data_IF_042147472005
#
_entry.id   IF_042147472005
#
_cell.length_a   1.000
_cell.length_b   1.000
_cell.length_c   1.000
_cell.angle_alpha   90.00
_cell.angle_beta   90.00
_cell.angle_gamma   90.00
#
_symmetry.space_group_name_H-M   'P 1'
#
loop_
_entity.id
_entity.type
_entity.pdbx_description
1 polymer ?
#
# COMPACT_ATOMS: atom_id res chain seq x y z
N UNK A 1 -21.59 -53.57 12.17
CA UNK A 1 -21.30 -52.77 13.57
C UNK A 1 -20.19 -51.87 13.18
N UNK A 2 -20.31 -50.36 13.11
CA UNK A 2 -19.03 -50.20 13.06
C UNK A 2 -18.41 -50.17 14.48
N UNK A 3 -17.17 -50.31 15.22
CA UNK A 3 -16.83 -50.06 16.63
C UNK A 3 -16.81 -48.98 16.91
N UNK A 4 -17.16 -49.14 18.33
CA UNK A 4 -16.76 -47.61 18.78
C UNK A 4 -15.52 -47.22 18.61
N UNK A 5 -14.68 -47.67 18.46
CA UNK A 5 -12.95 -47.12 18.08
C UNK A 5 -12.98 -46.54 16.98
N UNK A 6 -13.73 -46.83 15.58
CA UNK A 6 -14.19 -46.01 14.43
C UNK A 6 -15.16 -45.08 14.84
N UNK A 7 -16.14 -44.81 15.46
CA UNK A 7 -17.07 -43.74 15.71
C UNK A 7 -16.51 -42.48 16.21
N UNK A 8 -15.37 -42.93 17.14
CA UNK A 8 -14.37 -41.73 17.95
C UNK A 8 -13.58 -41.35 17.31
N UNK A 9 -13.11 -41.66 16.06
CA UNK A 9 -12.02 -41.37 15.02
C UNK A 9 -12.51 -40.89 13.90
N UNK A 10 -14.08 -40.92 13.87
CA UNK A 10 -14.75 -40.32 12.57
C UNK A 10 -14.69 -39.07 13.41
N UNK A 11 -15.45 -39.25 14.17
CA UNK A 11 -16.04 -37.61 15.51
C UNK A 11 -15.24 -36.89 15.06
N UNK A 12 -13.67 -37.36 15.51
CA UNK A 12 -12.34 -36.68 15.56
C UNK A 12 -11.85 -36.09 14.48
N UNK A 13 -12.22 -36.62 13.21
CA UNK A 13 -11.61 -35.82 11.73
C UNK A 13 -12.51 -35.25 11.54
N UNK A 14 -13.98 -35.32 11.98
CA UNK A 14 -14.98 -34.07 11.83
C UNK A 14 -14.40 -32.97 12.28
N UNK A 15 -14.44 -32.52 13.68
CA UNK A 15 -14.13 -31.65 14.65
C UNK A 15 -12.41 -31.36 13.74
N UNK A 16 -11.71 -32.05 13.70
CA UNK A 16 -10.42 -31.26 12.96
C UNK A 16 -10.95 -30.43 11.09
N UNK A 17 -11.76 -31.26 10.73
CA UNK A 17 -12.13 -30.71 9.11
C UNK A 17 -13.01 -29.16 9.48
N UNK A 18 -13.70 -29.20 10.61
CA UNK A 18 -14.68 -27.83 10.48
C UNK A 18 -13.49 -26.97 11.64
N UNK A 19 -12.28 -27.41 12.09
CA UNK A 19 -11.52 -26.33 13.21
C UNK A 19 -10.71 -25.94 11.42
N UNK A 20 -10.44 -26.90 10.84
CA UNK A 20 -9.34 -26.07 9.45
C UNK A 20 -10.33 -25.28 8.33
N UNK A 21 -11.78 -25.26 7.81
CA UNK A 21 -12.46 -24.47 7.86
C UNK A 21 -12.29 -23.26 8.53
N UNK A 22 -12.73 -23.20 9.61
CA UNK A 22 -12.86 -21.97 10.82
C UNK A 22 -11.83 -20.69 10.26
N UNK A 23 -10.91 -21.93 10.76
CA UNK A 23 -9.12 -21.02 10.38
C UNK A 23 -9.12 -20.79 9.06
N UNK A 24 -9.30 -21.44 7.77
CA UNK A 24 -9.33 -21.06 6.48
C UNK A 24 -10.21 -19.80 6.54
N UNK A 25 -11.27 -19.84 6.54
CA UNK A 25 -12.44 -18.46 6.66
C UNK A 25 -11.38 -17.26 7.32
N UNK A 26 -11.48 -17.41 8.70
CA UNK A 26 -10.47 -16.74 9.48
C UNK A 26 -9.23 -16.45 8.69
N UNK A 27 -8.57 -16.52 8.28
CA UNK A 27 -7.00 -16.27 7.53
C UNK A 27 -7.47 -15.52 5.91
N UNK A 28 -8.83 -15.94 5.13
CA UNK A 28 -9.93 -15.87 3.51
C UNK A 28 -9.93 -14.17 4.36
N UNK A 29 -10.68 -13.89 5.47
CA UNK A 29 -11.03 -12.64 5.36
C UNK A 29 -10.20 -11.47 6.49
N UNK A 30 -9.16 -11.96 6.76
CA UNK A 30 -8.00 -10.96 7.01
C UNK A 30 -7.06 -10.67 5.80
N UNK A 31 -7.04 -11.48 5.09
CA UNK A 31 -6.40 -10.75 3.64
C UNK A 31 -7.40 -10.27 2.62
N UNK A 32 -8.70 -10.02 3.17
CA UNK A 32 -9.67 -9.09 2.52
C UNK A 32 -10.09 -8.27 3.36
N UNK A 33 -9.76 -8.10 4.23
CA UNK A 33 -9.01 -7.00 5.63
C UNK A 33 -7.78 -5.96 4.66
N UNK A 34 -6.59 -6.82 4.12
CA UNK A 34 -5.66 -5.78 3.77
C UNK A 34 -5.95 -5.74 2.39
N UNK A 35 -6.58 -6.14 1.40
CA UNK A 35 -6.85 -5.60 0.42
C UNK A 35 -7.81 -4.44 0.67
N UNK A 36 -8.54 -4.11 1.49
CA UNK A 36 -9.84 -3.44 1.44
C UNK A 36 -8.94 -1.98 1.89
N UNK A 37 -8.03 -2.34 3.06
CA UNK A 37 -7.23 -1.33 3.36
C UNK A 37 -6.25 -0.59 2.13
N UNK A 38 -6.03 -1.67 1.46
CA UNK A 38 -4.45 -1.24 0.20
C UNK A 38 -5.87 -0.27 -0.62
N UNK A 39 -7.03 -0.51 -0.93
CA UNK A 39 -7.90 0.20 -2.02
C UNK A 39 -8.00 1.67 -1.67
N UNK A 40 -8.11 1.26 0.04
CA UNK A 40 -7.44 3.06 0.27
C UNK A 40 -6.30 4.11 0.08
N UNK A 41 -5.36 2.99 0.19
CA UNK A 41 -4.00 3.63 0.09
C UNK A 41 -3.90 4.07 -1.39
N UNK A 42 -4.37 3.53 -2.10
CA UNK A 42 -4.30 3.38 -3.40
C UNK A 42 -5.04 4.48 -4.11
N UNK A 43 -6.53 4.58 -3.62
CA UNK A 43 -6.75 5.90 -3.88
C UNK A 43 -6.23 7.00 -3.44
N UNK A 44 -5.39 7.26 -2.34
CA UNK A 44 -4.81 8.36 -2.36
C UNK A 44 -3.18 8.33 -2.88
N UNK A 45 -2.76 7.54 -3.11
CA UNK A 45 -1.58 7.41 -4.18
C UNK A 45 -2.13 8.36 -5.84
N UNK A 46 -3.19 7.71 -6.05
CA UNK A 46 -3.78 8.19 -7.13
C UNK A 46 -4.11 9.28 -7.33
N UNK A 47 -4.70 10.31 -6.58
CA UNK A 47 -5.29 11.65 -5.74
C UNK A 47 -3.87 12.25 -6.08
N UNK A 48 -2.54 11.51 -5.54
CA UNK A 48 -1.63 12.64 -5.40
C UNK A 48 -0.90 12.81 -7.11
N UNK A 49 -1.08 11.47 -7.46
CA UNK A 49 -0.29 11.20 -9.07
C UNK A 49 -1.13 12.29 -9.97
N UNK A 50 -2.36 12.28 -9.79
CA UNK A 50 -3.11 13.45 -10.25
C UNK A 50 -2.47 15.08 -10.30
N UNK A 51 -2.29 15.06 -8.68
CA UNK A 51 -1.86 16.45 -8.36
C UNK A 51 -0.56 16.81 -8.84
N UNK A 52 0.38 16.04 -8.89
CA UNK A 52 1.68 15.71 -8.84
C UNK A 52 1.70 16.11 -10.98
N UNK A 53 0.89 15.47 -11.10
CA UNK A 53 0.86 15.55 -13.03
C UNK A 53 0.27 16.80 -13.62
N UNK A 54 -0.87 16.95 -12.51
CA UNK A 54 -1.35 18.80 -12.81
C UNK A 54 -0.01 19.93 -12.40
N UNK A 55 0.40 19.57 -11.61
CA UNK A 55 1.51 20.47 -11.02
C UNK A 55 3.09 20.43 -11.82
N UNK A 56 3.27 19.35 -12.07
CA UNK A 56 4.65 19.33 -13.34
C UNK A 56 4.31 19.82 -14.93
N UNK A 57 2.69 19.79 -15.86
CA UNK A 57 2.11 20.47 -16.25
C UNK A 57 2.40 21.99 -16.47
N UNK A 58 1.84 22.33 -15.08
CA UNK A 58 2.08 23.77 -14.91
C UNK A 58 3.37 24.72 -14.51
N UNK A 59 4.44 23.83 -14.03
CA UNK A 59 5.67 24.32 -13.65
C UNK A 59 6.57 23.79 -15.07
N UNK A 60 6.20 23.12 -16.04
CA UNK A 60 7.01 22.85 -17.02
C UNK A 60 7.65 24.05 -18.03
N UNK A 61 7.00 24.61 -18.48
CA UNK A 61 7.12 26.25 -19.35
C UNK A 61 8.43 27.12 -18.27
N UNK A 62 7.27 27.22 -17.07
CA UNK A 62 8.24 28.64 -16.30
C UNK A 62 9.50 27.99 -15.89
N UNK A 63 9.90 26.63 -15.79
CA UNK A 63 11.08 26.10 -14.98
C UNK A 63 11.80 25.24 -15.86
N UNK A 64 11.57 26.05 -17.12
CA UNK A 64 12.80 25.77 -18.35
C UNK A 64 14.75 25.42 -17.82
N UNK A 65 14.89 26.38 -16.97
CA UNK A 65 16.36 26.64 -16.52
C UNK A 65 16.51 25.26 -15.65
N UNK A 66 15.81 24.75 -14.90
CA UNK A 66 15.22 23.91 -13.32
C UNK A 66 14.65 22.46 -14.19
N UNK A 67 14.93 22.15 -15.62
CA UNK A 67 14.40 20.90 -16.06
C UNK A 67 14.76 19.54 -15.45
N UNK A 68 16.02 19.10 -15.08
CA UNK A 68 16.50 18.60 -14.07
C UNK A 68 15.47 18.21 -12.29
N UNK A 69 14.94 19.29 -11.97
CA UNK A 69 14.12 19.12 -10.68
C UNK A 69 12.59 18.34 -11.05
N UNK A 70 12.10 18.64 -12.51
CA UNK A 70 10.97 18.75 -12.41
C UNK A 70 10.80 17.12 -13.44
N UNK A 71 12.15 16.83 -13.87
CA UNK A 71 12.81 15.15 -14.55
C UNK A 71 12.38 14.65 -13.45
N UNK A 72 13.41 14.72 -12.35
CA UNK A 72 13.56 14.07 -11.43
C UNK A 72 12.14 13.08 -10.28
N UNK A 73 11.08 14.43 -10.16
CA UNK A 73 9.88 14.49 -10.00
C UNK A 73 8.98 13.30 -10.95
N UNK A 74 9.15 13.67 -11.60
CA UNK A 74 8.16 12.59 -13.10
C UNK A 74 9.08 11.29 -13.29
N UNK A 75 9.98 11.08 -12.78
CA UNK A 75 11.14 9.98 -12.90
C UNK A 75 10.50 9.10 -11.37
N UNK A 76 10.69 9.75 -10.63
CA UNK A 76 10.19 9.30 -9.05
C UNK A 76 8.98 9.00 -9.16
N UNK A 77 7.88 9.59 -9.61
CA UNK A 77 6.54 9.39 -9.81
C UNK A 77 6.20 8.12 -10.46
N UNK A 78 7.12 7.89 -11.65
CA UNK A 78 6.93 6.81 -12.66
C UNK A 78 7.46 5.39 -11.49
N UNK A 79 8.26 5.49 -10.65
CA UNK A 79 8.53 4.29 -10.02
C UNK A 79 7.22 4.42 -9.13
N UNK A 80 6.91 5.51 -7.99
CA UNK A 80 5.67 5.26 -7.70
C UNK A 80 4.71 4.41 -8.18
N UNK A 81 4.33 5.15 -9.10
CA UNK A 81 3.26 3.86 -10.13
C UNK A 81 3.74 2.62 -10.51
N UNK A 82 4.49 2.10 -10.83
CA UNK A 82 5.23 0.83 -10.91
C UNK A 82 5.47 -0.02 -9.84
N UNK A 83 5.96 0.56 -8.64
CA UNK A 83 5.86 0.46 -7.45
C UNK A 83 4.16 -0.14 -6.69
N UNK A 84 3.70 0.50 -7.10
CA UNK A 84 1.99 0.43 -7.07
C UNK A 84 1.41 -0.63 -7.59
N UNK A 85 1.62 -0.79 -8.87
CA UNK A 85 0.62 -1.60 -10.04
C UNK A 85 1.53 -2.73 -9.33
N UNK A 86 2.50 -2.81 -8.77
CA UNK A 86 3.09 -4.47 -8.32
C UNK A 86 2.84 -4.47 -6.98
N UNK A 87 2.63 -4.03 -6.27
CA UNK A 87 1.74 -4.36 -4.67
C UNK A 87 0.30 -4.48 -5.21
N UNK A 88 -0.42 -3.81 -5.89
CA UNK A 88 -1.72 -4.84 -6.32
C UNK A 88 -1.91 -6.06 -6.53
N UNK A 89 -0.70 -6.53 -7.56
CA UNK A 89 -1.00 -7.56 -8.14
C UNK A 89 -0.66 -8.18 -6.35
N UNK A 90 0.12 -7.98 -5.94
CA UNK A 90 0.74 -9.09 -4.58
C UNK A 90 0.46 -8.26 -3.36
N UNK A 91 -0.45 -7.98 -2.88
CA UNK A 91 -0.94 -7.33 -1.80
C UNK A 91 -0.18 -7.74 -0.43
N UNK A 92 0.03 -8.64 -0.15
CA UNK A 92 1.00 -9.26 1.24
C UNK A 92 2.15 -9.74 1.04
N UNK A 93 2.59 -9.72 -0.19
CA UNK A 93 4.51 -9.80 -0.53
C UNK A 93 5.20 -8.62 0.27
N UNK A 94 6.24 -8.82 1.27
CA UNK A 94 7.10 -7.82 1.80
C UNK A 94 7.68 -7.05 1.03
N UNK A 95 8.49 -7.47 -0.20
CA UNK A 95 9.21 -7.11 -1.42
C UNK A 95 8.48 -5.89 -1.72
N UNK A 96 7.06 -6.49 -2.08
CA UNK A 96 6.29 -5.06 -3.09
C UNK A 96 6.18 -4.04 -2.36
N UNK A 97 5.90 -4.48 -0.81
CA UNK A 97 5.58 -3.24 -0.12
C UNK A 97 6.72 -2.05 0.15
N UNK A 98 7.97 -3.22 0.32
CA UNK A 98 9.25 -2.43 0.64
C UNK A 98 9.46 -1.43 -0.46
N UNK A 99 9.10 -2.20 -1.76
CA UNK A 99 9.92 -1.28 -3.51
C UNK A 99 8.80 0.09 -3.24
N UNK A 100 7.54 0.14 -2.68
CA UNK A 100 6.67 1.39 -2.84
C UNK A 100 6.98 2.10 -1.67
N UNK A 101 7.48 1.25 -0.05
CA UNK A 101 8.14 2.59 0.80
C UNK A 101 9.25 3.40 -0.19
N UNK A 102 10.55 2.41 -0.29
CA UNK A 102 11.88 2.95 -1.19
C UNK A 102 11.22 4.23 -2.10
N UNK A 103 10.24 3.59 -2.79
CA UNK A 103 10.01 5.17 -4.04
C UNK A 103 9.31 5.88 -3.59
N UNK A 104 8.41 5.85 -2.86
CA UNK A 104 7.68 6.84 -2.34
C UNK A 104 8.77 7.82 -1.20
N UNK A 105 9.63 7.26 -0.52
CA UNK A 105 10.77 8.16 0.22
C UNK A 105 11.41 9.09 -1.00
N UNK A 106 12.02 8.47 -2.18
CA UNK A 106 12.36 9.02 -3.02
C UNK A 106 11.76 10.30 -3.65
N UNK A 107 10.51 9.75 -4.14
CA UNK A 107 9.69 10.97 -4.42
C UNK A 107 9.09 11.97 -3.20
N UNK A 108 9.25 11.70 -2.05
CA UNK A 108 9.40 12.62 -0.85
C UNK A 108 10.31 13.63 -1.22
N UNK A 109 11.58 13.02 -1.30
CA UNK A 109 13.04 14.00 -1.15
C UNK A 109 12.97 14.84 -2.62
N UNK A 110 12.57 14.16 -3.81
CA UNK A 110 12.62 15.37 -5.00
C UNK A 110 11.50 16.50 -4.84
N UNK A 111 10.61 16.20 -4.30
CA UNK A 111 9.81 17.12 -4.31
C UNK A 111 9.95 18.20 -3.32
N UNK A 112 10.45 18.14 -2.16
CA UNK A 112 11.07 19.22 -1.55
C UNK A 112 11.60 20.00 -1.89
N UNK A 113 12.56 19.71 -3.05
CA UNK A 113 13.24 20.82 -4.40
C UNK A 113 12.41 21.47 -5.24
N UNK A 114 11.40 20.67 -5.80
CA UNK A 114 10.45 21.15 -6.49
C UNK A 114 9.36 22.05 -5.82
N UNK A 115 8.91 21.74 -4.79
CA UNK A 115 8.18 23.30 -3.92
C UNK A 115 9.06 23.99 -3.84
N UNK A 116 10.00 24.56 -3.29
CA UNK A 116 11.81 25.57 -3.10
C UNK A 116 11.49 26.15 -4.34
N UNK A 117 11.67 25.50 -5.35
CA UNK A 117 11.54 26.09 -6.75
C UNK A 117 10.38 27.11 -7.15
N UNK A 118 9.61 26.27 -6.65
CA UNK A 118 8.04 27.08 -7.08
C UNK A 118 7.81 28.16 -6.11
N UNK A 119 8.22 27.75 -4.64
CA UNK A 119 8.12 29.08 -3.66
C UNK A 119 9.12 30.60 -3.54
N UNK A 120 10.37 30.08 -4.71
CA UNK A 120 11.21 31.10 -4.87
C UNK A 120 10.56 32.08 -5.69
N UNK A 121 10.29 31.48 -6.94
CA UNK A 121 9.76 32.40 -8.23
C UNK A 121 8.17 32.93 -7.68
N UNK A 122 8.11 34.50 -7.79
CA UNK A 122 6.72 35.18 -7.09
C UNK A 122 5.66 34.96 -8.19
N UNK A 123 6.39 34.69 -9.52
CA UNK A 123 5.33 34.36 -10.53
C UNK A 123 4.71 33.07 -10.39
N UNK A 124 4.85 31.68 -10.16
CA UNK A 124 4.35 30.67 -9.63
C UNK A 124 3.42 30.82 -8.45
N UNK A 125 4.08 31.69 -7.61
CA UNK A 125 3.22 31.76 -6.04
C UNK A 125 2.23 32.61 -6.46
N UNK A 126 2.48 33.46 -7.87
CA UNK A 126 0.71 33.76 -7.61
C UNK A 126 0.03 33.33 -8.59
N UNK A 127 0.52 32.20 -9.55
CA UNK A 127 -0.16 31.43 -10.68
C UNK A 127 -1.53 30.01 -9.82
N UNK A 128 -2.71 30.82 -10.28
CA UNK A 128 -3.79 29.59 -9.56
C UNK A 128 -3.54 28.10 -10.35
N UNK A 129 -2.86 28.16 -11.58
CA UNK A 129 -2.98 26.69 -12.17
C UNK A 129 -1.43 26.10 -11.57
N UNK A 130 -1.10 26.70 -10.65
CA UNK A 130 0.45 25.74 -10.11
C UNK A 130 -0.27 26.14 -8.55
N UNK A 131 -0.62 26.71 -7.79
CA UNK A 131 -1.41 26.38 -6.47
C UNK A 131 -2.10 26.26 -6.10
N UNK A 132 -3.39 25.35 -7.01
CA UNK A 132 -4.02 24.42 -7.19
C UNK A 132 -3.71 22.75 -6.53
N UNK A 133 -2.89 22.70 -7.89
CA UNK A 133 -2.40 21.46 -7.32
C UNK A 133 -1.72 20.99 -6.35
N UNK A 134 -0.65 22.30 -5.81
CA UNK A 134 -0.32 22.12 -4.48
C UNK A 134 -0.94 22.30 -3.32
N UNK A 135 -1.89 22.97 -3.22
CA UNK A 135 -3.17 23.06 -2.71
C UNK A 135 -3.58 21.68 -2.02
N UNK A 136 -4.20 20.46 -3.40
CA UNK A 136 -4.28 19.27 -3.20
C UNK A 136 -3.32 18.60 -2.66
N UNK A 137 -1.88 18.66 -2.95
CA UNK A 137 -0.93 17.68 -2.33
C UNK A 137 -0.73 17.91 -0.83
N UNK A 138 -0.88 19.03 -0.37
CA UNK A 138 -0.45 19.55 0.81
C UNK A 138 -1.68 19.29 2.03
N UNK A 139 -2.70 18.38 1.09
CA UNK A 139 -3.86 18.72 2.00
C UNK A 139 -3.54 16.45 1.88
N UNK A 140 -2.73 16.04 1.17
CA UNK A 140 -3.29 14.94 0.62
C UNK A 140 -2.19 14.01 2.39
N UNK A 141 -1.34 14.70 2.75
CA UNK A 141 -0.19 13.38 3.37
C UNK A 141 -1.15 13.05 4.98
N UNK A 142 -2.21 13.54 5.56
CA UNK A 142 -2.78 13.13 6.57
C UNK A 142 -3.50 11.86 6.13
N UNK A 143 -4.16 11.88 4.83
CA UNK A 143 -4.73 11.31 4.48
C UNK A 143 -4.12 9.72 4.29
N UNK A 144 -2.77 9.81 3.41
CA UNK A 144 -2.35 8.68 2.76
C UNK A 144 -1.81 8.02 4.20
N UNK A 145 -1.25 8.98 5.46
CA UNK A 145 -0.69 8.47 6.66
C UNK A 145 -1.88 7.36 7.67
N UNK A 146 -2.98 7.60 7.03
CA UNK A 146 -4.48 6.86 7.72
C UNK A 146 -4.59 5.73 7.39
N UNK A 147 -4.23 5.76 6.13
CA UNK A 147 -4.69 4.69 4.72
C UNK A 147 -3.34 3.85 5.15
N UNK A 148 -2.34 4.06 5.36
CA UNK A 148 -1.26 3.07 5.62
C UNK A 148 -1.38 2.41 6.54
N UNK A 149 -1.58 3.25 7.84
CA UNK A 149 -2.04 2.71 9.36
C UNK A 149 -3.12 1.47 8.79
N UNK A 150 -4.28 1.98 8.38
CA UNK A 150 -4.95 1.11 8.63
C UNK A 150 -4.55 -0.28 7.70
N UNK A 151 -3.86 -0.23 6.84
CA UNK A 151 -3.14 -0.95 5.69
C UNK A 151 -2.23 -2.11 6.80
N UNK A 152 -1.05 -1.37 7.28
CA UNK A 152 -0.34 -1.77 8.64
C UNK A 152 -1.27 -2.48 9.98
N UNK A 153 -2.52 -2.03 10.30
CA UNK A 153 -3.14 -3.05 11.39
C UNK A 153 -3.80 -4.05 10.80
N UNK A 154 -4.28 -4.10 9.80
CA UNK A 154 -4.83 -5.23 8.53
C UNK A 154 -3.76 -6.42 8.45
N UNK A 155 -2.80 -5.66 7.85
CA UNK A 155 -1.38 -6.81 8.18
C UNK A 155 -0.62 -7.09 9.13
N UNK A 156 -0.78 -6.22 10.15
CA UNK A 156 -0.53 -7.37 11.86
C UNK A 156 -1.56 -8.24 12.33
N UNK A 157 -2.74 -7.84 12.65
CA UNK A 157 -3.85 -9.03 12.37
C UNK A 157 -3.54 -10.16 11.35
N UNK A 158 -3.54 -10.33 10.58
CA UNK A 158 -3.29 -11.08 9.16
C UNK A 158 -1.79 -12.27 9.89
N UNK A 159 -0.69 -11.16 9.99
CA UNK A 159 0.47 -11.76 10.94
C UNK A 159 0.61 -12.26 11.83
N UNK A 160 -0.53 -11.80 13.06
CA UNK A 160 -0.51 -12.28 14.45
C UNK A 160 -1.48 -13.73 13.98
N UNK A 161 -2.06 -13.80 13.35
CA UNK A 161 -3.30 -14.94 13.40
C UNK A 161 -2.90 -16.02 12.58
N UNK A 162 -1.67 -15.54 11.33
CA UNK A 162 -1.16 -16.82 11.02
C UNK A 162 0.13 -17.83 11.64
N UNK A 163 0.43 -16.71 12.81
CA UNK A 163 1.56 -17.37 13.82
C UNK A 163 1.03 -17.82 15.00
N UNK A 164 -0.33 -17.92 15.29
CA UNK A 164 -0.86 -18.61 16.57
C UNK A 164 -1.05 -20.20 16.32
N UNK A 165 -0.38 -21.19 17.34
CA UNK A 165 -0.80 -22.22 17.30
C UNK A 165 -2.37 -22.43 17.31
N UNK A 166 -3.04 -23.80 16.69
CA UNK A 166 -2.61 -24.37 15.51
C UNK A 166 -2.25 -23.79 14.04
N UNK A 167 -2.74 -22.49 13.98
CA UNK A 167 -2.76 -21.95 12.25
C UNK A 167 -1.48 -22.16 11.84
N UNK A 168 -0.38 -21.76 12.49
CA UNK A 168 1.04 -22.23 11.81
C UNK A 168 1.15 -23.30 11.45
N UNK A 169 0.68 -24.63 11.91
CA UNK A 169 1.02 -25.75 11.30
C UNK A 169 0.67 -25.77 9.85
N UNK A 170 -0.78 -24.97 9.81
CA UNK A 170 -1.26 -24.71 8.47
C UNK A 170 -0.78 -24.22 7.27
N UNK A 171 0.27 -22.91 8.24
CA UNK A 171 0.79 -21.87 7.21
C UNK A 171 2.03 -22.33 5.93
N UNK A 172 2.63 -23.61 6.15
CA UNK A 172 3.41 -23.96 5.36
C UNK A 172 2.41 -25.09 4.15
N UNK A 173 1.52 -25.46 5.09
CA UNK A 173 0.26 -26.21 3.59
C UNK A 173 -0.26 -25.18 2.66
N UNK A 174 -0.60 -23.93 3.41
CA UNK A 174 -1.25 -23.00 2.33
C UNK A 174 -0.76 -21.99 1.67
N UNK A 175 0.44 -22.15 2.03
CA UNK A 175 1.70 -20.80 1.81
C UNK A 175 1.07 -19.00 2.05
N UNK A 176 0.52 -19.48 3.22
CA UNK A 176 0.59 -18.05 4.16
C UNK A 176 1.90 -17.51 4.46
N UNK A 177 2.66 -16.69 3.24
CA UNK A 177 3.32 -15.31 3.90
C UNK A 177 3.24 -14.33 4.83
N UNK A 178 4.36 -13.77 5.57
CA UNK A 178 4.06 -12.66 6.12
C UNK A 178 3.53 -11.28 5.81
N UNK A 179 3.07 -10.88 5.90
CA UNK A 179 2.21 -9.37 5.26
C UNK A 179 3.39 -8.13 5.59
N UNK A 180 3.67 -7.35 4.42
CA UNK A 180 4.45 -6.18 4.24
C UNK A 180 4.25 -5.20 5.08
N UNK A 181 5.04 -4.01 5.51
CA UNK A 181 4.54 -2.57 6.20
C UNK A 181 5.02 -1.61 5.18
N UNK A 182 3.83 -0.35 5.16
CA UNK A 182 4.07 0.67 4.25
C UNK A 182 4.50 1.74 5.55
#
# INVERSE_FOLDING_TARGET
MLSGATLYWLGLLAVLGLWMLGVYNRITALRAAILVAWAQVELALGARAQGLSALLAAVAEPLTSETAAVEAVAAAQAQVLAATDALRRRPVAQDTVADLSKADAVLAAVMVRLVALVEQQAALRADPAVQAPLAVLRDLPPRLVFARQMFNDAGRAYNAATQQFPTRLLGSLFGFGHAGRL
#
